data_IF_843625495434
#
_entry.id   IF_843625495434
#
_cell.length_a   1.000
_cell.length_b   1.000
_cell.length_c   1.000
_cell.angle_alpha   90.00
_cell.angle_beta   90.00
_cell.angle_gamma   90.00
#
_symmetry.space_group_name_H-M   'P 1'
#
loop_
_entity.id
_entity.type
_entity.pdbx_description
1 polymer ?
#
# COMPACT_ATOMS: atom_id res chain seq x y z
N UNK A 1 20.34 -24.27 -35.62
CA UNK A 1 21.01 -24.02 -33.89
C UNK A 1 21.12 -23.04 -34.30
N UNK A 2 21.93 -22.72 -35.85
CA UNK A 2 22.44 -21.53 -35.84
C UNK A 2 21.68 -20.21 -36.46
N UNK A 3 19.98 -20.27 -36.91
CA UNK A 3 19.40 -19.38 -36.75
C UNK A 3 19.07 -18.48 -35.29
N UNK A 4 18.38 -19.87 -34.51
CA UNK A 4 17.97 -19.63 -33.39
C UNK A 4 19.14 -18.80 -32.33
N UNK A 5 20.73 -18.47 -32.40
CA UNK A 5 21.58 -18.34 -31.98
C UNK A 5 21.81 -17.08 -32.23
N UNK A 6 21.60 -16.71 -33.60
CA UNK A 6 21.75 -15.26 -34.51
C UNK A 6 20.25 -14.29 -33.70
N UNK A 7 19.39 -14.61 -33.95
CA UNK A 7 17.84 -14.65 -33.21
C UNK A 7 17.75 -13.81 -31.91
N UNK A 8 19.29 -14.76 -31.63
CA UNK A 8 19.32 -14.42 -29.71
C UNK A 8 20.29 -13.25 -29.54
N UNK A 9 21.59 -13.12 -30.31
CA UNK A 9 22.16 -12.22 -30.25
C UNK A 9 21.56 -11.11 -30.57
N UNK A 10 20.52 -11.40 -31.61
CA UNK A 10 20.32 -9.85 -33.14
C UNK A 10 19.59 -9.56 -31.30
N UNK A 11 18.43 -9.60 -30.38
CA UNK A 11 17.65 -9.88 -29.68
C UNK A 11 18.58 -8.81 -28.29
N UNK A 12 19.26 -9.70 -28.08
CA UNK A 12 20.12 -9.12 -27.00
C UNK A 12 21.41 -7.99 -27.38
N UNK A 13 21.57 -7.78 -28.56
CA UNK A 13 21.85 -6.56 -28.91
C UNK A 13 21.07 -5.25 -29.13
N UNK A 14 20.17 -5.61 -29.50
CA UNK A 14 18.88 -4.40 -29.53
C UNK A 14 18.53 -4.30 -28.62
N UNK A 15 18.26 -4.97 -27.19
CA UNK A 15 18.15 -4.89 -25.81
C UNK A 15 19.16 -3.65 -24.93
N UNK A 16 20.52 -4.28 -25.79
CA UNK A 16 21.79 -3.57 -25.12
C UNK A 16 21.43 -2.40 -25.65
N UNK A 17 21.33 -1.74 -26.78
CA UNK A 17 20.74 -0.61 -27.54
C UNK A 17 20.00 -0.05 -26.47
N UNK A 18 18.70 -0.44 -26.66
CA UNK A 18 17.72 0.03 -25.47
C UNK A 18 17.84 0.35 -24.35
N UNK A 19 18.87 -0.39 -23.84
CA UNK A 19 19.36 -0.07 -22.49
C UNK A 19 20.10 1.33 -21.72
N UNK A 20 20.60 1.84 -22.45
CA UNK A 20 21.13 2.98 -22.27
C UNK A 20 19.98 4.35 -21.60
N UNK A 21 19.32 4.28 -21.76
CA UNK A 21 18.11 4.93 -21.03
C UNK A 21 18.16 4.75 -19.38
N UNK A 22 18.99 5.17 -18.77
CA UNK A 22 19.60 5.51 -17.22
C UNK A 22 18.38 6.37 -16.93
N UNK A 23 17.92 6.27 -15.79
CA UNK A 23 16.49 6.74 -15.32
C UNK A 23 17.18 7.06 -13.59
N UNK A 24 16.55 8.44 -13.48
CA UNK A 24 16.74 8.50 -11.81
C UNK A 24 16.09 8.15 -10.85
N UNK A 25 16.09 7.44 -9.79
CA UNK A 25 15.38 6.83 -8.56
C UNK A 25 14.88 7.97 -8.06
N UNK A 26 13.60 8.41 -8.03
CA UNK A 26 13.27 9.87 -7.03
C UNK A 26 12.78 9.50 -5.92
N UNK A 27 12.03 8.25 -5.65
CA UNK A 27 12.13 7.72 -4.38
C UNK A 27 11.96 6.25 -4.38
N UNK A 28 11.99 5.69 -3.06
CA UNK A 28 11.92 3.88 -2.75
C UNK A 28 11.13 4.18 -1.21
N UNK A 29 10.27 3.44 -1.78
CA UNK A 29 8.71 2.89 -0.45
C UNK A 29 9.36 1.28 -0.36
N UNK A 30 9.96 0.99 0.87
CA UNK A 30 9.51 -0.49 1.39
C UNK A 30 8.32 -0.34 2.48
N UNK A 31 7.39 -1.80 1.91
CA UNK A 31 6.42 -2.10 2.74
C UNK A 31 6.91 -3.64 3.50
N UNK A 32 6.02 -3.75 4.60
CA UNK A 32 5.80 -4.95 5.08
C UNK A 32 5.65 -6.29 4.68
N UNK A 33 4.64 -6.33 3.29
CA UNK A 33 4.76 -7.34 2.78
C UNK A 33 6.03 -7.54 2.54
N UNK A 34 6.97 -7.63 2.12
CA UNK A 34 8.40 -7.96 1.79
C UNK A 34 7.87 -7.05 -0.01
N UNK A 35 7.98 -6.34 0.19
CA UNK A 35 7.51 -5.43 -1.61
C UNK A 35 8.12 -4.08 -1.60
N UNK A 36 8.59 -3.54 -2.65
CA UNK A 36 9.08 -2.21 -3.16
C UNK A 36 7.97 -1.56 -3.64
N UNK A 37 7.93 0.00 -3.38
CA UNK A 37 7.52 0.84 -4.28
C UNK A 37 8.77 2.02 -4.90
N UNK A 38 8.73 1.97 -6.22
CA UNK A 38 10.20 2.40 -6.69
C UNK A 38 9.40 3.60 -7.42
N UNK A 39 9.43 4.83 -7.46
CA UNK A 39 9.43 6.17 -8.42
C UNK A 39 10.52 6.80 -8.99
N UNK A 40 10.19 7.05 -10.19
CA UNK A 40 11.40 6.90 -11.10
C UNK A 40 10.92 8.61 -11.41
N UNK A 41 11.90 9.15 -12.14
CA UNK A 41 11.85 10.28 -12.96
C UNK A 41 11.46 10.61 -14.28
N UNK A 42 10.51 10.86 -14.99
CA UNK A 42 9.49 10.26 -16.04
C UNK A 42 9.66 12.01 -17.10
N UNK A 43 9.88 12.03 -18.00
CA UNK A 43 9.59 13.43 -19.13
C UNK A 43 8.34 13.16 -18.74
N UNK A 44 7.41 14.58 -18.47
CA UNK A 44 5.88 14.69 -18.43
C UNK A 44 5.49 13.95 -20.16
N UNK A 45 6.14 14.17 -21.25
CA UNK A 45 5.79 14.22 -22.54
C UNK A 45 5.44 12.93 -22.50
N UNK A 46 5.57 11.59 -21.56
CA UNK A 46 5.55 10.29 -21.96
C UNK A 46 3.91 9.95 -21.35
N UNK A 47 3.41 9.72 -22.18
CA UNK A 47 2.31 9.05 -22.12
C UNK A 47 2.23 7.37 -22.13
N UNK A 48 1.36 7.09 -21.16
CA UNK A 48 1.39 5.60 -21.41
C UNK A 48 0.10 5.19 -20.98
N UNK A 49 -0.84 4.08 -21.25
CA UNK A 49 -2.13 3.53 -20.99
C UNK A 49 -1.88 3.03 -19.71
N UNK A 50 -3.12 2.69 -18.98
CA UNK A 50 -3.18 1.89 -17.42
C UNK A 50 -2.70 0.29 -17.91
N UNK A 51 -2.24 -0.79 -17.21
CA UNK A 51 -1.50 -1.73 -17.21
C UNK A 51 -0.64 -2.11 -18.45
N UNK A 52 0.42 -1.04 -18.52
CA UNK A 52 1.62 -1.23 -19.34
C UNK A 52 2.51 -1.69 -18.43
N UNK A 53 3.65 -2.18 -18.84
CA UNK A 53 4.88 -2.90 -18.17
C UNK A 53 5.74 -1.69 -18.79
N UNK A 54 7.19 -2.05 -17.96
CA UNK A 54 8.52 -1.83 -18.15
C UNK A 54 9.20 -2.63 -17.54
N UNK A 55 10.92 -2.82 -18.66
CA UNK A 55 11.64 -4.04 -18.28
C UNK A 55 12.51 -2.95 -17.28
N UNK A 56 12.87 -3.40 -15.94
CA UNK A 56 13.81 -2.85 -15.70
C UNK A 56 15.16 -3.60 -15.66
N UNK A 57 16.28 -3.29 -15.70
CA UNK A 57 17.34 -3.48 -15.18
C UNK A 57 18.21 -2.70 -14.08
N UNK A 58 18.75 -3.26 -12.78
CA UNK A 58 19.48 -2.85 -11.96
C UNK A 58 21.25 -3.39 -11.89
N UNK A 59 21.77 -2.68 -12.25
CA UNK A 59 23.14 -3.15 -12.90
C UNK A 59 24.03 -3.53 -11.35
N UNK A 60 23.55 -3.01 -10.51
CA UNK A 60 23.92 -3.18 -8.98
C UNK A 60 23.60 -4.74 -8.54
N UNK A 61 22.83 -5.42 -8.86
CA UNK A 61 22.12 -6.87 -8.77
C UNK A 61 22.52 -7.78 -9.87
N UNK A 62 22.23 -7.33 -11.01
CA UNK A 62 22.62 -8.13 -12.30
C UNK A 62 22.79 -6.82 -13.51
N UNK A 63 24.07 -7.33 -14.16
CA UNK A 63 24.02 -6.65 -15.51
C UNK A 63 23.46 -6.89 -16.90
N UNK A 64 22.58 -8.18 -16.91
CA UNK A 64 22.46 -8.77 -17.90
C UNK A 64 20.73 -8.95 -17.88
N UNK A 65 20.36 -8.87 -16.84
CA UNK A 65 18.93 -9.62 -16.61
C UNK A 65 17.57 -8.35 -16.62
N UNK A 66 16.62 -8.25 -17.64
CA UNK A 66 15.72 -7.32 -17.70
C UNK A 66 14.62 -8.05 -17.27
N UNK A 67 13.57 -7.29 -16.00
CA UNK A 67 12.72 -7.73 -15.48
C UNK A 67 11.59 -7.00 -15.78
N UNK A 68 10.17 -7.66 -16.16
CA UNK A 68 9.20 -6.87 -16.64
C UNK A 68 8.30 -6.56 -15.15
N UNK A 69 7.88 -5.31 -15.24
CA UNK A 69 6.88 -5.26 -14.30
C UNK A 69 5.74 -4.05 -14.69
N UNK A 70 4.64 -4.20 -14.24
CA UNK A 70 3.88 -3.13 -14.00
C UNK A 70 3.71 -1.86 -14.25
N UNK A 71 3.15 -0.96 -14.90
CA UNK A 71 3.44 0.47 -13.95
C UNK A 71 1.84 0.98 -13.13
N UNK A 72 2.29 1.04 -11.85
CA UNK A 72 1.19 0.98 -10.87
C UNK A 72 1.25 3.13 -10.96
N UNK A 73 1.81 3.99 -11.38
CA UNK A 73 1.28 5.20 -11.35
C UNK A 73 0.02 5.33 -12.60
N UNK A 74 -0.10 6.65 -12.62
CA UNK A 74 -1.17 6.80 -14.08
C UNK A 74 -0.41 8.15 -14.55
N UNK A 75 -0.29 8.11 -15.40
CA UNK A 75 0.45 9.28 -16.75
C UNK A 75 -0.38 10.78 -16.64
N UNK A 76 -1.07 10.70 -16.21
CA UNK A 76 -2.45 11.97 -16.26
C UNK A 76 -2.03 12.32 -14.50
N UNK A 77 -2.10 11.59 -13.71
CA UNK A 77 -1.91 12.15 -12.62
C UNK A 77 -0.69 12.59 -12.39
N UNK A 78 0.25 11.09 -12.58
CA UNK A 78 1.65 11.64 -12.23
C UNK A 78 2.11 11.58 -13.28
N UNK A 79 2.71 13.31 -13.99
CA UNK A 79 3.11 14.05 -15.07
C UNK A 79 4.72 13.53 -14.72
N UNK A 80 5.32 13.19 -13.77
CA UNK A 80 6.50 13.78 -13.48
C UNK A 80 7.33 12.32 -13.28
N UNK A 81 6.54 11.51 -12.54
CA UNK A 81 7.00 10.60 -12.19
C UNK A 81 6.24 8.96 -12.61
N UNK A 82 6.56 8.18 -12.62
CA UNK A 82 6.59 6.48 -13.10
C UNK A 82 6.90 5.68 -11.77
N UNK A 83 5.63 5.22 -11.54
CA UNK A 83 5.73 4.06 -10.64
C UNK A 83 5.58 2.82 -10.53
N UNK A 84 6.55 1.95 -9.90
CA UNK A 84 6.07 0.28 -10.13
C UNK A 84 5.92 0.01 -8.98
N UNK A 85 5.75 -1.37 -8.36
CA UNK A 85 5.70 -2.20 -7.16
C UNK A 85 6.19 -3.21 -7.40
N UNK A 86 7.27 -3.88 -6.98
CA UNK A 86 7.95 -5.13 -6.64
C UNK A 86 7.82 -6.21 -5.89
N UNK A 87 7.34 -7.16 -5.53
CA UNK A 87 7.11 -8.28 -4.65
C UNK A 87 8.37 -9.25 -4.62
N UNK A 88 8.79 -9.31 -3.59
CA UNK A 88 10.18 -10.49 -3.23
C UNK A 88 9.42 -11.85 -3.16
N UNK A 89 9.61 -12.30 -4.44
CA UNK A 89 8.98 -13.59 -4.84
C UNK A 89 10.30 -14.62 -5.25
N UNK A 90 10.92 -13.69 -6.34
CA UNK A 90 12.59 -14.68 -6.73
C UNK A 90 13.65 -13.95 -5.74
N UNK A 91 14.76 -14.71 -6.25
CA UNK A 91 16.15 -14.58 -6.00
C UNK A 91 16.61 -12.93 -5.94
N UNK A 92 16.42 -12.39 -7.14
CA UNK A 92 16.73 -11.15 -7.97
C UNK A 92 15.66 -10.20 -7.34
N UNK A 93 14.32 -9.98 -6.94
CA UNK A 93 13.44 -9.51 -6.52
C UNK A 93 13.98 -9.16 -4.49
N UNK A 94 14.52 -10.30 -4.19
CA UNK A 94 14.57 -10.51 -2.64
C UNK A 94 16.15 -9.39 -2.55
N UNK A 95 16.84 -9.50 -2.95
CA UNK A 95 18.24 -9.09 -3.45
C UNK A 95 18.20 -7.31 -2.96
N UNK A 96 16.84 -6.98 -4.40
CA UNK A 96 16.64 -5.63 -4.56
C UNK A 96 15.90 -4.81 -3.35
N UNK A 97 15.06 -6.21 -2.16
CA UNK A 97 14.11 -5.36 -1.16
C UNK A 97 15.35 -5.55 -0.05
N UNK A 98 16.43 -6.34 -0.25
CA UNK A 98 17.20 -6.11 1.36
C UNK A 98 18.08 -5.23 0.87
N UNK A 99 18.35 -4.96 -0.59
CA UNK A 99 19.43 -3.77 -0.56
C UNK A 99 18.76 -1.99 -0.36
N UNK A 100 17.31 -2.14 -0.84
CA UNK A 100 16.69 -0.82 -0.64
C UNK A 100 16.13 -0.88 0.87
N UNK A 101 16.15 -2.16 2.06
CA UNK A 101 15.95 -1.84 3.64
C UNK A 101 17.27 -1.55 3.99
N UNK A 102 18.06 -1.66 3.79
CA UNK A 102 19.79 -1.38 4.09
C UNK A 102 20.65 0.10 4.14
N UNK A 103 20.23 0.44 2.93
CA UNK A 103 20.21 1.39 2.17
C UNK A 103 19.88 3.15 2.30
N UNK A 104 20.42 3.78 3.55
CA UNK A 104 20.41 4.96 3.71
C UNK A 104 20.81 5.84 3.04
N UNK A 105 20.36 7.09 2.01
CA UNK A 105 20.24 7.36 1.17
C UNK A 105 19.92 6.18 -0.36
N UNK A 106 19.09 5.98 -0.77
CA UNK A 106 18.58 5.60 -1.81
C UNK A 106 19.21 6.10 -3.11
N UNK A 107 20.82 7.17 -2.87
CA UNK A 107 21.01 8.05 -4.07
C UNK A 107 21.70 7.47 -5.53
N UNK A 108 22.70 6.08 -5.23
CA UNK A 108 23.42 5.63 -5.93
C UNK A 108 22.53 4.13 -6.65
N UNK A 109 21.20 3.90 -6.83
CA UNK A 109 20.82 3.12 -7.55
C UNK A 109 20.64 3.41 -8.96
N UNK A 110 21.72 2.83 -9.77
CA UNK A 110 21.86 2.76 -11.08
C UNK A 110 20.50 1.82 -12.14
N UNK A 111 19.80 2.55 -12.34
CA UNK A 111 18.23 1.86 -12.77
C UNK A 111 17.90 1.85 -14.36
N UNK A 112 18.31 0.97 -15.31
CA UNK A 112 18.01 1.58 -16.25
C UNK A 112 16.61 0.48 -16.90
N UNK A 113 15.93 1.49 -17.66
CA UNK A 113 14.52 1.26 -18.09
C UNK A 113 14.07 1.40 -19.35
N UNK A 114 13.38 0.44 -19.96
CA UNK A 114 12.88 -0.07 -21.35
C UNK A 114 11.15 0.09 -21.29
N UNK A 115 10.61 0.34 -22.20
CA UNK A 115 9.23 0.94 -22.40
C UNK A 115 8.83 2.30 -22.27
N UNK A 116 7.60 2.79 -22.05
CA UNK A 116 6.18 1.70 -21.80
C UNK A 116 5.91 0.89 -22.99
N UNK A 117 5.32 -0.39 -22.29
CA UNK A 117 4.92 -1.67 -23.14
C UNK A 117 3.45 -1.73 -22.65
N UNK A 118 2.79 -1.30 -23.53
CA UNK A 118 1.27 -1.23 -23.17
C UNK A 118 -0.22 -1.61 -24.22
N UNK A 119 -1.23 -1.73 -24.06
CA UNK A 119 -2.25 -1.98 -24.55
C UNK A 119 -2.50 -0.29 -25.63
N UNK A 120 -2.93 -0.72 -26.66
CA UNK A 120 -3.06 0.63 -27.73
C UNK A 120 -4.82 1.74 -27.22
N UNK A 121 -5.29 0.63 -26.39
CA UNK A 121 -6.45 1.12 -26.06
C UNK A 121 -7.21 0.51 -24.67
N UNK A 122 -8.16 1.42 -24.01
CA UNK A 122 -8.59 1.21 -22.26
C UNK A 122 -9.62 0.31 -23.06
N UNK A 123 -10.08 -1.26 -22.60
CA UNK A 123 -11.13 -2.00 -22.75
C UNK A 123 -12.40 -1.98 -21.84
N UNK A 124 -11.25 -1.30 -20.82
CA UNK A 124 -12.35 -1.46 -19.23
C UNK A 124 -13.36 -0.16 -19.25
N UNK A 125 -12.73 0.64 -19.82
CA UNK A 125 -13.65 2.29 -19.90
C UNK A 125 -15.28 1.88 -20.21
N UNK A 126 -15.31 0.54 -21.59
CA UNK A 126 -16.53 0.52 -22.11
C UNK A 126 -18.03 -0.07 -21.34
N UNK A 127 -17.17 -0.23 -20.38
CA UNK A 127 -18.52 -1.38 -19.40
C UNK A 127 -19.27 -0.74 -18.20
N UNK A 128 -20.04 -0.87 -17.74
CA UNK A 128 -20.78 -0.28 -16.87
C UNK A 128 -20.47 -0.87 -15.35
N UNK A 129 -19.92 -2.28 -15.58
CA UNK A 129 -19.31 -2.72 -14.15
C UNK A 129 -18.31 -3.58 -14.72
N UNK A 130 -16.85 -3.11 -13.63
CA UNK A 130 -15.82 -3.87 -13.70
C UNK A 130 -15.73 -4.72 -12.78
N UNK A 131 -15.37 -5.81 -12.69
CA UNK A 131 -15.01 -7.12 -11.89
C UNK A 131 -13.20 -7.64 -11.88
N UNK A 132 -12.33 -6.97 -11.08
CA UNK A 132 -11.34 -7.42 -10.92
C UNK A 132 -10.82 -8.64 -10.26
N UNK A 133 -10.18 -9.53 -10.19
CA UNK A 133 -10.13 -10.46 -9.64
C UNK A 133 -8.78 -10.79 -9.77
N UNK A 134 -7.72 -10.02 -8.16
CA UNK A 134 -6.27 -10.32 -8.39
C UNK A 134 -5.94 -11.29 -7.26
N UNK A 135 -4.90 -12.29 -7.56
CA UNK A 135 -3.93 -12.97 -6.62
C UNK A 135 -2.33 -12.55 -6.56
N UNK A 136 -2.27 -12.16 -4.99
CA UNK A 136 -0.79 -11.58 -4.80
C UNK A 136 -0.36 -10.56 -5.27
N UNK A 137 0.80 -10.52 -5.95
CA UNK A 137 1.40 -9.29 -6.62
C UNK A 137 0.35 -8.79 -7.85
N UNK A 138 -0.13 -9.82 -7.88
CA UNK A 138 -1.04 -9.43 -9.41
C UNK A 138 -2.39 -8.51 -9.11
N UNK A 139 -1.86 -7.56 -7.98
CA UNK A 139 -2.87 -6.16 -7.61
C UNK A 139 -2.69 -5.19 -8.66
N UNK A 140 -1.29 -5.25 -8.79
CA UNK A 140 -0.38 -4.30 -9.35
C UNK A 140 -0.92 -3.34 -10.86
N UNK A 141 -1.22 -4.18 -12.00
CA UNK A 141 -1.86 -4.10 -12.96
C UNK A 141 -3.66 -2.95 -12.51
N UNK A 142 -4.37 -3.73 -11.48
CA UNK A 142 -5.42 -2.54 -11.52
C UNK A 142 -5.16 -1.56 -10.41
N UNK A 143 -4.32 -1.50 -9.54
CA UNK A 143 -3.73 -0.06 -9.21
C UNK A 143 -3.99 0.99 -10.04
N UNK A 144 -3.11 0.79 -11.31
CA UNK A 144 -3.24 1.67 -11.94
C UNK A 144 -4.63 1.76 -12.94
N UNK A 145 -5.14 0.95 -13.42
CA UNK A 145 -6.99 0.94 -13.69
C UNK A 145 -7.68 1.42 -12.73
N UNK A 146 -7.57 1.81 -11.27
CA UNK A 146 -7.78 2.56 -10.71
C UNK A 146 -8.12 3.66 -10.43
N UNK A 147 -6.63 3.90 -10.77
CA UNK A 147 -6.18 5.64 -10.64
C UNK A 147 -6.37 6.25 -11.76
N UNK A 148 -6.32 5.37 -12.64
CA UNK A 148 -6.93 6.04 -14.35
C UNK A 148 -8.56 6.41 -14.39
N UNK A 149 -9.23 5.42 -13.60
CA UNK A 149 -10.57 6.21 -13.26
C UNK A 149 -11.26 6.74 -12.39
N UNK A 150 -10.16 7.06 -11.28
CA UNK A 150 -10.31 7.67 -10.27
C UNK A 150 -10.15 9.41 -10.60
N UNK A 151 -8.80 9.35 -11.80
CA UNK A 151 -8.54 10.36 -12.64
C UNK A 151 -9.92 11.38 -13.49
N UNK A 152 -10.35 10.26 -14.23
CA UNK A 152 -11.68 10.67 -14.97
C UNK A 152 -12.78 10.88 -14.32
N UNK A 153 -12.96 10.07 -13.14
CA UNK A 153 -14.35 10.13 -12.41
C UNK A 153 -14.26 11.98 -12.02
N UNK A 154 -12.90 12.27 -11.39
CA UNK A 154 -12.93 13.50 -10.87
C UNK A 154 -12.70 14.90 -11.85
N UNK A 155 -12.04 14.65 -13.67
CA UNK A 155 -11.64 15.77 -14.48
C UNK A 155 -12.63 15.97 -15.30
N UNK A 156 -13.39 15.06 -15.68
CA UNK A 156 -14.51 14.26 -17.16
C UNK A 156 -15.88 14.52 -16.66
N UNK A 157 -16.05 14.39 -15.43
CA UNK A 157 -17.49 14.17 -15.10
C UNK A 157 -18.18 12.95 -15.40
N UNK A 158 -17.92 12.65 -16.38
CA UNK A 158 -18.63 10.45 -16.92
C UNK A 158 -18.84 9.79 -16.48
N UNK A 159 -19.81 9.14 -17.20
CA UNK A 159 -20.10 7.84 -16.07
C UNK A 159 -18.98 6.90 -15.59
N UNK A 160 -18.90 7.16 -14.46
CA UNK A 160 -17.76 6.12 -14.17
C UNK A 160 -18.46 4.42 -13.94
N UNK A 161 -17.67 3.31 -14.49
CA UNK A 161 -18.09 2.48 -14.29
C UNK A 161 -18.28 2.05 -12.98
N UNK A 162 -18.93 0.89 -11.95
CA UNK A 162 -19.21 0.15 -10.85
C UNK A 162 -18.10 -0.54 -10.69
N UNK A 163 -16.86 -0.88 -9.64
CA UNK A 163 -15.68 -1.47 -9.46
C UNK A 163 -15.85 -2.01 -8.79
N UNK A 164 -15.66 -3.47 -8.69
CA UNK A 164 -15.79 -4.34 -7.86
C UNK A 164 -14.06 -5.02 -7.84
N UNK A 165 -13.58 -4.91 -6.93
CA UNK A 165 -11.74 -5.67 -6.50
C UNK A 165 -12.17 -6.32 -5.75
N UNK A 166 -12.15 -8.04 -6.20
CA UNK A 166 -11.80 -9.50 -5.58
C UNK A 166 -10.10 -9.57 -5.40
N UNK A 167 -9.83 -9.40 -4.11
CA UNK A 167 -8.35 -9.35 -4.35
C UNK A 167 -8.04 -10.54 -3.13
N UNK A 168 -7.13 -11.65 -3.61
CA UNK A 168 -7.17 -12.75 -3.05
C UNK A 168 -5.15 -12.96 -2.41
N UNK A 169 -5.46 -12.83 -0.74
CA UNK A 169 -3.69 -13.16 -0.60
C UNK A 169 -3.70 -14.00 0.10
N UNK A 170 -1.91 -14.38 0.37
CA UNK A 170 -1.75 -15.58 1.19
C UNK A 170 -2.08 -15.08 2.57
N UNK A 171 -1.30 -14.23 3.62
CA UNK A 171 -1.26 -13.49 4.20
C UNK A 171 -1.90 -12.53 4.81
N UNK A 172 -2.22 -12.26 6.08
CA UNK A 172 -2.96 -10.61 6.20
C UNK A 172 -1.98 -9.27 5.94
N UNK A 173 -0.71 -9.55 5.79
CA UNK A 173 0.60 -8.35 6.14
C UNK A 173 0.21 -7.94 4.19
N UNK A 174 0.03 -9.01 3.55
CA UNK A 174 -0.04 -8.57 1.78
C UNK A 174 -1.61 -7.89 2.02
N UNK A 175 -2.38 -7.19 2.61
CA UNK A 175 -3.34 -6.49 2.50
C UNK A 175 -2.90 -4.90 2.32
N UNK A 176 -1.60 -5.05 3.09
CA UNK A 176 -0.57 -3.64 2.79
C UNK A 176 -0.66 -3.27 1.14
N UNK A 177 -0.54 -4.14 0.01
CA UNK A 177 -0.74 -3.86 -1.67
C UNK A 177 -1.71 -2.78 -1.39
N UNK A 178 -3.11 -3.10 -0.86
CA UNK A 178 -4.41 -2.77 -1.60
C UNK A 178 -3.78 -0.57 -1.03
N UNK A 179 -2.98 -0.34 -0.06
CA UNK A 179 -3.21 0.70 0.26
C UNK A 179 -2.64 1.53 -0.67
N UNK A 180 -1.88 0.92 -1.64
CA UNK A 180 -0.80 1.48 -2.71
C UNK A 180 -1.90 1.73 -4.13
N UNK A 181 -3.11 1.65 -3.85
CA UNK A 181 -4.15 2.25 -4.53
C UNK A 181 -4.19 4.10 -4.75
N UNK A 182 -4.39 4.71 -3.34
CA UNK A 182 -3.62 5.73 -3.06
C UNK A 182 -2.57 6.21 -3.79
N UNK A 183 -2.27 7.28 -4.26
CA UNK A 183 -1.12 7.92 -4.24
C UNK A 183 -0.61 8.40 -2.96
N UNK A 184 0.50 8.16 -2.90
CA UNK A 184 1.69 8.75 -2.33
C UNK A 184 1.91 10.17 -1.96
N UNK A 185 1.53 11.02 -3.00
CA UNK A 185 1.69 12.66 -3.25
C UNK A 185 0.09 12.89 -2.88
N UNK A 186 -0.17 13.52 -1.97
CA UNK A 186 -1.67 13.99 -1.15
C UNK A 186 -2.41 14.73 -2.40
N UNK A 187 -2.89 14.41 -3.07
CA UNK A 187 -3.52 15.17 -4.24
C UNK A 187 -5.06 14.39 -3.76
N UNK A 188 -5.53 14.96 -2.95
CA UNK A 188 -7.12 14.29 -2.59
C UNK A 188 -8.07 14.28 -4.03
N UNK A 189 -7.45 13.06 -4.12
CA UNK A 189 -8.48 12.04 -5.09
C UNK A 189 -9.79 11.50 -4.24
N UNK A 190 -11.25 12.45 -4.81
CA UNK A 190 -12.16 12.26 -4.25
C UNK A 190 -12.66 10.34 -4.28
N UNK A 191 -12.42 10.11 -4.07
CA UNK A 191 -12.97 8.50 -3.53
C UNK A 191 -13.97 8.05 -4.17
N UNK A 192 -15.06 9.12 -3.47
CA UNK A 192 -16.59 8.76 -3.03
C UNK A 192 -16.94 9.35 -4.75
N UNK A 193 -16.27 9.80 -5.58
CA UNK A 193 -16.66 9.76 -6.85
C UNK A 193 -16.99 8.51 -8.08
N UNK A 194 -16.00 7.85 -7.34
CA UNK A 194 -15.94 5.96 -7.94
C UNK A 194 -16.70 5.10 -7.28
N UNK A 195 -17.41 4.49 -7.48
CA UNK A 195 -18.04 3.24 -6.76
C UNK A 195 -17.61 2.00 -6.47
N UNK A 196 -16.21 2.24 -5.96
CA UNK A 196 -15.11 1.35 -6.06
C UNK A 196 -15.57 0.34 -4.40
N UNK A 197 -15.50 -0.91 -4.71
CA UNK A 197 -15.78 -2.09 -3.62
C UNK A 197 -14.65 -2.78 -3.94
N UNK A 198 -14.15 -2.94 -2.38
CA UNK A 198 -13.15 -4.23 -2.08
C UNK A 198 -13.61 -5.02 -1.50
N UNK A 199 -13.18 -6.38 -1.89
CA UNK A 199 -13.27 -7.30 -1.36
C UNK A 199 -11.80 -8.35 -1.11
N UNK A 200 -11.33 -8.29 0.21
CA UNK A 200 -10.30 -9.00 0.16
C UNK A 200 -9.97 -10.54 1.28
N UNK A 201 -9.45 -11.26 0.61
CA UNK A 201 -9.79 -12.65 1.10
C UNK A 201 -8.19 -13.15 1.56
N UNK A 202 -8.15 -13.43 2.79
CA UNK A 202 -6.46 -13.85 3.24
C UNK A 202 -6.98 -15.38 3.37
N UNK A 203 -6.20 -16.55 2.15
CA UNK A 203 -6.30 -17.65 2.62
C UNK A 203 -5.45 -19.09 3.00
N UNK A 204 -4.77 -18.05 4.12
CA UNK A 204 -3.66 -18.99 4.39
C UNK A 204 -3.93 -18.51 5.99
N UNK A 205 -4.59 -17.50 6.82
CA UNK A 205 -4.42 -17.14 8.12
C UNK A 205 -6.01 -17.37 8.71
N UNK A 206 -6.53 -17.97 9.50
CA UNK A 206 -8.12 -18.04 10.38
C UNK A 206 -8.14 -16.28 10.73
N UNK A 207 -9.30 -16.05 11.00
CA UNK A 207 -9.21 -14.76 11.46
C UNK A 207 -8.65 -14.59 12.66
N UNK A 208 -7.71 -13.28 12.99
CA UNK A 208 -6.75 -13.10 14.15
C UNK A 208 -7.84 -13.56 15.46
N UNK A 209 -7.87 -14.67 15.98
CA UNK A 209 -8.74 -15.09 17.14
C UNK A 209 -9.28 -13.26 17.70
N UNK A 210 -10.14 -12.11 18.20
CA UNK A 210 -10.66 -11.63 18.76
C UNK A 210 -10.34 -11.41 20.31
N UNK A 211 -9.00 -12.68 20.77
CA UNK A 211 -9.04 -13.42 22.13
C UNK A 211 -7.78 -13.89 22.61
N UNK A 212 -6.95 -12.56 23.25
CA UNK A 212 -6.53 -12.56 24.37
C UNK A 212 -5.70 -11.53 24.65
N UNK A 213 -5.24 -10.73 23.21
CA UNK A 213 -4.03 -9.67 23.57
C UNK A 213 -4.43 -8.65 24.08
N UNK A 214 -5.78 -7.98 23.37
CA UNK A 214 -6.35 -6.87 23.73
C UNK A 214 -6.95 -7.33 25.57
N UNK A 215 -7.91 -8.31 25.90
CA UNK A 215 -7.97 -8.30 27.11
C UNK A 215 -6.79 -8.06 28.23
N UNK A 216 -5.61 -8.89 27.58
CA UNK A 216 -4.66 -9.29 28.25
C UNK A 216 -4.03 -7.62 28.78
N UNK A 217 -4.36 -6.93 27.61
CA UNK A 217 -3.52 -5.26 27.82
C UNK A 217 -4.26 -4.20 28.81
N UNK A 218 -5.54 -4.71 27.91
CA UNK A 218 -6.66 -3.63 29.16
C UNK A 218 -6.58 -4.70 30.19
N UNK A 219 -6.36 -5.68 30.69
CA UNK A 219 -5.95 -6.04 31.90
C UNK A 219 -4.46 -5.23 32.91
N UNK A 220 -3.54 -5.15 31.82
CA UNK A 220 -2.56 -4.80 32.52
C UNK A 220 -2.19 -3.53 32.70
N UNK A 221 -3.30 -2.92 31.51
CA UNK A 221 -3.36 -1.64 31.70
C UNK A 221 -4.41 -1.00 32.98
N UNK A 222 -5.16 -1.46 33.58
CA UNK A 222 -6.50 -1.93 34.71
C UNK A 222 -5.19 -1.72 35.60
N UNK A 223 -4.39 -2.47 35.88
CA UNK A 223 -3.77 -3.02 36.83
C UNK A 223 -2.58 -2.12 37.24
N UNK A 224 -1.73 -1.54 36.11
CA UNK A 224 -0.82 -0.55 36.20
C UNK A 224 -1.43 0.93 36.57
N UNK A 225 -2.76 1.01 36.34
CA UNK A 225 -4.21 2.18 36.93
C UNK A 225 -4.00 1.96 38.06
N UNK A 226 -4.48 0.82 38.61
CA UNK A 226 -4.71 1.06 40.12
C UNK A 226 -2.99 0.92 41.02
N UNK A 227 -2.53 -0.23 40.51
CA UNK A 227 -1.23 0.33 41.17
C UNK A 227 -0.35 2.03 41.18
N UNK A 228 -0.83 2.89 40.07
CA UNK A 228 -0.57 3.96 40.13
C UNK A 228 -1.17 4.90 41.14
N UNK A 229 -2.67 4.50 41.20
CA UNK A 229 -3.77 5.25 41.87
C UNK A 229 -3.28 5.22 43.71
N UNK A 230 -2.44 3.52 44.03
CA UNK A 230 -2.36 3.46 45.35
C UNK A 230 -1.09 4.49 45.59
N UNK A 231 0.09 4.11 44.63
CA UNK A 231 1.18 4.78 44.19
C UNK A 231 0.80 6.53 45.35
N UNK A 232 0.43 6.95 44.40
CA UNK A 232 -0.43 8.48 44.51
C UNK A 232 -1.14 8.60 46.18
N UNK A 233 -1.72 7.63 46.49
CA UNK A 233 -2.41 7.88 47.96
C UNK A 233 -1.62 7.77 48.95
N UNK A 234 -0.49 7.00 48.94
CA UNK A 234 0.86 6.34 49.63
C UNK A 234 1.84 8.18 49.65
N UNK A 235 1.80 8.45 48.58
CA UNK A 235 2.76 9.66 48.14
C UNK A 235 1.82 11.21 48.80
N UNK A 236 0.78 10.99 48.81
CA UNK A 236 -0.19 11.88 49.64
C UNK A 236 -0.34 11.77 51.20
N UNK A 237 -0.39 10.45 51.45
CA UNK A 237 -0.65 10.01 53.21
C UNK A 237 1.07 10.34 54.08
N UNK A 238 1.80 10.16 53.15
CA UNK A 238 3.55 10.73 53.46
C UNK A 238 3.89 11.98 53.01
N UNK A 239 3.36 12.55 52.48
CA UNK A 239 3.65 14.13 52.48
C UNK A 239 2.69 14.50 53.55
N UNK A 240 1.72 14.57 53.43
CA UNK A 240 0.64 14.89 54.66
C UNK A 240 1.26 14.73 56.22
N UNK A 241 1.83 13.86 56.84
CA UNK A 241 2.34 12.68 57.43
C UNK A 241 3.81 14.18 57.62
N UNK A 242 4.54 13.81 56.75
CA UNK A 242 5.68 14.80 57.09
C UNK A 242 5.18 16.07 57.15
N UNK A 243 4.11 16.87 56.44
CA UNK A 243 3.42 18.09 56.85
C UNK A 243 3.56 18.00 58.12
N UNK A 244 2.28 17.00 58.66
CA UNK A 244 2.13 17.61 59.96
C UNK A 244 3.14 17.18 61.18
N UNK A 245 4.15 16.26 60.80
CA UNK A 245 5.56 16.26 61.71
C UNK A 245 6.48 17.80 61.56
N UNK A 246 6.44 17.97 60.51
CA UNK A 246 7.10 19.54 60.25
C UNK A 246 6.22 20.76 60.88
N UNK A 247 4.99 20.50 60.93
CA UNK A 247 3.97 21.34 61.37
C UNK A 247 3.98 21.44 63.28
N UNK A 248 4.34 19.78 63.61
CA UNK A 248 4.62 19.61 64.78
C UNK A 248 5.84 19.91 65.49
N UNK A 249 7.04 20.16 64.26
CA UNK A 249 8.32 20.55 65.08
C UNK A 249 8.39 22.01 64.47
N UNK A 250 7.73 22.95 63.82
CA UNK A 250 7.25 24.25 63.66
C UNK A 250 6.61 24.51 64.97
N UNK A 251 5.65 23.63 65.26
CA UNK A 251 4.70 24.22 66.87
C UNK A 251 5.83 23.87 67.96
N UNK A 252 6.50 23.14 68.18
CA UNK A 252 7.65 23.34 69.02
C UNK A 252 9.14 24.28 68.88
N UNK A 253 9.45 24.55 67.67
CA UNK A 253 10.11 26.01 67.18
C UNK A 253 9.65 27.38 66.55
N UNK A 254 8.15 27.40 66.89
CA UNK A 254 7.62 28.66 67.22
C UNK A 254 7.38 29.09 68.55
N UNK A 255 8.68 29.11 69.28
CA UNK A 255 9.10 29.82 70.20
C UNK A 255 10.11 30.28 69.92
N UNK A 256 10.41 31.21 69.41
CA UNK A 256 11.49 32.28 69.05
C UNK A 256 11.82 33.07 67.16
N UNK A 257 11.10 33.65 66.77
CA UNK A 257 11.99 35.26 66.61
C UNK A 257 12.05 34.90 64.94
N UNK A 258 11.06 36.04 64.20
CA UNK A 258 11.37 37.21 62.80
C UNK A 258 11.87 36.88 61.68
N UNK A 259 11.79 36.97 60.67
CA UNK A 259 11.51 37.64 59.40
C UNK A 259 12.90 38.66 59.17
N UNK A 260 12.75 39.06 57.88
CA UNK A 260 12.37 38.72 56.16
C UNK A 260 13.22 38.74 55.12
N UNK A 261 12.72 38.32 53.76
CA UNK A 261 12.74 38.85 52.63
C UNK A 261 14.03 38.35 51.53
N UNK A 262 13.44 37.77 50.42
CA UNK A 262 13.35 38.42 48.96
C UNK A 262 12.86 37.73 48.23
N UNK A 263 12.18 37.93 47.39
CA UNK A 263 11.78 37.66 46.25
C UNK A 263 12.42 38.14 44.98
N UNK A 264 12.36 37.96 43.54
CA UNK A 264 11.48 37.96 42.73
C UNK A 264 11.75 36.40 41.51
N UNK A 265 10.56 36.07 40.86
CA UNK A 265 9.95 36.32 39.67
C UNK A 265 10.90 35.68 38.51
N UNK A 266 10.80 35.43 36.76
CA UNK A 266 9.09 34.92 36.89
C UNK A 266 9.53 34.60 35.02
N UNK A 267 8.52 34.05 34.68
CA UNK A 267 7.73 33.85 33.08
C UNK A 267 8.08 32.77 31.89
N UNK A 268 6.88 32.74 31.59
CA UNK A 268 6.73 31.68 31.05
C UNK A 268 7.68 31.27 29.16
N UNK A 269 7.64 30.28 28.87
CA UNK A 269 7.34 30.25 27.22
C UNK A 269 6.29 28.59 27.17
N UNK A 270 5.26 28.84 26.33
CA UNK A 270 4.66 27.80 25.68
C UNK A 270 5.04 27.33 24.05
N UNK A 271 5.01 26.49 23.39
CA UNK A 271 4.81 25.73 21.97
C UNK A 271 5.03 24.69 22.34
N UNK A 272 3.46 24.11 22.39
CA UNK A 272 3.42 22.47 21.66
C UNK A 272 2.81 22.87 20.31
N UNK A 273 3.49 22.43 19.30
CA UNK A 273 3.33 22.39 17.40
C UNK A 273 2.87 20.88 17.88
N UNK A 274 1.48 20.74 17.79
CA UNK A 274 0.98 19.37 17.03
C UNK A 274 0.78 19.38 15.89
N UNK A 275 1.66 18.48 15.42
CA UNK A 275 1.35 18.40 13.83
C UNK A 275 0.32 17.50 13.81
N UNK A 276 -0.86 18.30 13.69
CA UNK A 276 -2.17 17.41 13.43
C UNK A 276 -1.86 16.47 11.92
N UNK A 277 -1.64 15.56 12.04
CA UNK A 277 -2.00 14.42 10.63
C UNK A 277 -3.23 14.29 10.98
N UNK A 278 -3.58 14.84 9.60
CA UNK A 278 -5.08 14.62 8.34
C UNK A 278 -5.08 12.77 8.59
N UNK A 279 -6.28 12.55 8.81
CA UNK A 279 -6.93 10.92 8.70
C UNK A 279 -6.68 10.68 7.29
N UNK A 280 -5.26 10.18 6.87
CA UNK A 280 -5.41 8.82 5.64
C UNK A 280 -6.44 8.34 6.03
N UNK A 281 -7.59 7.85 5.09
CA UNK A 281 -8.50 6.98 4.76
C UNK A 281 -7.67 5.78 4.26
N UNK A 282 -7.15 4.63 5.07
CA UNK A 282 -6.45 3.80 4.34
C UNK A 282 -8.20 2.92 4.26
N UNK A 283 -7.57 2.45 2.44
CA UNK A 283 -8.51 1.12 2.21
C UNK A 283 -8.50 0.23 2.60
N UNK A 284 -7.98 -0.24 3.37
CA UNK A 284 -7.89 -1.50 3.98
C UNK A 284 -8.79 -1.61 5.10
N UNK A 285 -9.39 -0.43 5.60
CA UNK A 285 -10.74 0.16 6.79
C UNK A 285 -11.60 0.37 5.95
N UNK A 286 -11.79 0.41 4.68
CA UNK A 286 -13.13 0.40 4.14
C UNK A 286 -13.35 -1.05 2.76
N UNK A 287 -12.08 -1.89 2.87
CA UNK A 287 -12.39 -3.51 2.20
C UNK A 287 -13.08 -3.93 3.35
N UNK A 288 -13.78 -4.80 2.50
CA UNK A 288 -14.36 -6.51 3.27
C UNK A 288 -13.32 -7.01 3.43
N UNK A 289 -13.07 -7.86 4.46
CA UNK A 289 -11.73 -8.60 4.82
C UNK A 289 -12.95 -9.99 5.40
N UNK A 290 -12.12 -10.76 4.46
CA UNK A 290 -12.48 -12.51 4.24
C UNK A 290 -11.49 -13.40 4.88
N UNK A 291 -11.22 -14.02 6.08
CA UNK A 291 -10.43 -14.68 6.68
C UNK A 291 -10.96 -16.42 5.97
N UNK A 292 -9.58 -17.03 5.69
CA UNK A 292 -9.52 -18.72 6.15
C UNK A 292 -10.50 -19.07 4.73
N UNK A 293 -10.90 -18.49 3.61
CA UNK A 293 -11.97 -18.77 2.48
C UNK A 293 -11.28 -18.39 1.77
N UNK A 294 -11.60 -18.78 0.18
CA UNK A 294 -11.50 -18.47 -1.25
C UNK A 294 -12.97 -18.03 -2.02
N UNK A 295 -12.49 -16.82 -2.72
CA UNK A 295 -13.57 -16.39 -3.15
C UNK A 295 -14.41 -17.09 -3.85
N UNK A 296 -15.74 -16.97 -3.77
CA UNK A 296 -16.70 -17.76 -4.57
C UNK A 296 -16.81 -17.27 -5.64
N UNK A 297 -15.69 -17.18 -6.86
CA UNK A 297 -15.89 -16.33 -7.86
C UNK A 297 -17.35 -16.80 -8.79
N UNK A 298 -18.01 -17.79 -8.94
CA UNK A 298 -19.10 -17.97 -9.16
C UNK A 298 -20.22 -17.29 -8.80
N UNK A 299 -20.22 -17.20 -8.03
CA UNK A 299 -21.80 -16.98 -6.96
C UNK A 299 -21.53 -15.28 -6.99
N UNK A 300 -20.11 -14.95 -6.75
CA UNK A 300 -19.76 -13.07 -7.25
C UNK A 300 -20.41 -12.97 -8.35
N UNK A 301 -19.87 -13.08 -9.05
CA UNK A 301 -20.23 -12.88 -10.77
C UNK A 301 -21.50 -13.10 -11.23
N UNK A 302 -22.09 -14.17 -10.86
CA UNK A 302 -24.08 -14.52 -10.72
C UNK A 302 -24.72 -13.19 -10.00
N UNK A 303 -24.22 -13.00 -9.01
CA UNK A 303 -24.88 -11.52 -8.44
C UNK A 303 -24.81 -10.39 -9.50
N UNK A 304 -23.82 -9.99 -9.88
CA UNK A 304 -23.50 -8.83 -10.64
C UNK A 304 -25.12 -8.69 -11.64
N UNK A 305 -25.28 -7.70 -11.35
CA UNK A 305 -26.14 -7.03 -11.72
C UNK A 305 -25.71 -5.79 -13.04
N UNK A 306 -25.87 -6.41 -14.60
CA UNK A 306 -25.43 -4.78 -15.46
C UNK A 306 -25.45 -5.23 -17.19
N UNK A 307 -25.31 -4.03 -17.67
CA UNK A 307 -25.70 -4.26 -19.06
C UNK A 307 -24.76 -4.70 -19.71
N UNK A 308 -23.53 -4.89 -19.52
CA UNK A 308 -22.31 -4.61 -19.52
C UNK A 308 -21.17 -5.15 -18.71
N UNK A 309 -20.58 -6.06 -18.52
CA UNK A 309 -19.83 -6.47 -17.09
C UNK A 309 -18.41 -7.21 -17.60
N UNK A 310 -17.43 -6.69 -17.59
CA UNK A 310 -15.95 -6.57 -18.26
C UNK A 310 -14.80 -7.19 -16.61
N UNK A 311 -14.68 -8.84 -16.77
CA UNK A 311 -14.05 -9.12 -15.80
C UNK A 311 -12.85 -9.09 -16.24
N UNK A 312 -11.86 -8.97 -14.93
CA UNK A 312 -10.31 -9.01 -15.60
C UNK A 312 -10.25 -9.82 -14.58
N UNK A 313 -8.42 -10.54 -14.52
CA UNK A 313 -7.89 -11.21 -14.00
C UNK A 313 -6.47 -11.35 -14.20
N UNK A 314 -6.26 -10.84 -13.04
CA UNK A 314 -4.62 -11.39 -12.89
C UNK A 314 -4.01 -12.24 -11.40
N UNK A 315 -2.80 -12.90 -12.00
CA UNK A 315 -2.79 -13.96 -10.85
C UNK A 315 -2.09 -15.16 -11.25
N UNK A 316 -2.40 -16.50 -10.14
CA UNK A 316 -1.69 -17.42 -10.38
C UNK A 316 -2.27 -18.18 -11.58
N UNK A 317 -1.56 -18.99 -12.71
CA UNK A 317 -2.07 -19.50 -13.54
C UNK A 317 -3.76 -20.49 -13.40
N UNK A 318 -3.76 -21.59 -12.12
CA UNK A 318 -4.93 -22.11 -12.02
C UNK A 318 -6.26 -21.15 -11.63
N UNK A 319 -5.61 -19.83 -10.65
CA UNK A 319 -7.29 -18.75 -10.68
C UNK A 319 -7.72 -18.21 -11.89
N UNK A 320 -6.77 -18.02 -12.84
CA UNK A 320 -6.93 -17.45 -14.49
C UNK A 320 -7.74 -18.38 -15.09
N UNK A 321 -7.46 -19.72 -15.29
CA UNK A 321 -8.18 -21.05 -16.10
C UNK A 321 -9.23 -21.41 -14.90
N UNK A 322 -9.63 -20.94 -13.76
CA UNK A 322 -10.79 -21.11 -13.14
C UNK A 322 -11.90 -20.09 -13.52
N UNK A 323 -11.37 -18.85 -13.48
CA UNK A 323 -12.43 -18.09 -13.79
C UNK A 323 -12.59 -17.45 -15.03
N UNK A 324 -12.00 -18.01 -16.25
CA UNK A 324 -12.21 -18.03 -17.60
C UNK A 324 -12.34 -19.09 -17.88
N UNK A 325 -12.79 -19.85 -17.18
CA UNK A 325 -14.43 -21.36 -17.22
C UNK A 325 -15.36 -21.01 -16.65
N UNK A 326 -15.54 -20.33 -15.64
CA UNK A 326 -16.66 -19.53 -15.01
C UNK A 326 -17.02 -18.69 -15.80
N UNK A 327 -16.64 -17.88 -16.41
CA UNK A 327 -16.92 -17.03 -17.44
C UNK A 327 -17.27 -17.62 -18.67
N UNK A 328 -17.24 -18.38 -18.77
CA UNK A 328 -17.42 -19.44 -20.27
C UNK A 328 -19.10 -19.61 -19.71
N UNK A 329 -18.93 -20.21 -18.99
CA UNK A 329 -20.21 -20.65 -18.29
C UNK A 329 -21.43 -19.76 -17.58
N UNK A 330 -21.23 -19.24 -17.63
CA UNK A 330 -22.18 -18.26 -17.59
C UNK A 330 -22.77 -17.47 -18.49
N UNK A 331 -23.89 -18.42 -19.00
CA UNK A 331 -24.31 -17.70 -20.45
C UNK A 331 -24.71 -16.52 -20.07
N UNK A 332 -24.03 -15.66 -20.21
CA UNK A 332 -25.03 -14.20 -20.07
C UNK A 332 -23.78 -13.38 -21.32
N UNK A 333 -24.49 -12.74 -22.80
CA UNK A 333 -24.09 -12.14 -23.71
C UNK A 333 -23.52 -11.24 -22.95
N UNK A 334 -23.13 -10.83 -22.07
CA UNK A 334 -22.98 -9.11 -21.58
C UNK A 334 -21.61 -9.60 -20.50
N UNK A 335 -20.92 -10.64 -20.63
CA UNK A 335 -19.94 -10.87 -19.71
C UNK A 335 -18.63 -11.03 -20.97
N UNK A 336 -18.16 -9.93 -20.54
CA UNK A 336 -16.19 -9.69 -21.41
C UNK A 336 -15.16 -10.08 -20.47
N UNK A 337 -14.44 -11.01 -20.77
CA UNK A 337 -13.51 -12.08 -20.02
C UNK A 337 -12.16 -11.21 -20.54
N UNK A 338 -11.19 -11.02 -19.53
CA UNK A 338 -9.49 -10.63 -19.97
C UNK A 338 -8.78 -11.10 -19.35
N UNK A 339 -8.03 -11.82 -19.36
CA UNK A 339 -6.81 -12.00 -18.36
C UNK A 339 -5.40 -11.29 -18.63
N UNK A 340 -5.29 -10.66 -17.83
CA UNK A 340 -3.41 -10.25 -17.43
C UNK A 340 -2.58 -11.03 -16.94
N UNK A 341 -1.71 -11.49 -17.76
CA UNK A 341 -0.59 -12.66 -18.00
C UNK A 341 0.51 -11.64 -17.86
N UNK A 342 1.28 -12.44 -16.75
CA UNK A 342 2.43 -12.40 -16.64
C UNK A 342 3.55 -13.68 -16.82
N UNK A 343 4.53 -13.95 -17.55
CA UNK A 343 5.40 -15.37 -17.11
C UNK A 343 6.41 -14.49 -16.45
N UNK A 344 6.49 -14.66 -14.98
CA UNK A 344 7.15 -14.38 -13.86
C UNK A 344 8.56 -15.76 -13.67
#
# INVERSE_FOLDING_TARGET
>A
MLPGFYLFLVDRYLRFLQSQQKIQLVSARVLPCEAVELNFSKNPGLCYAPTSIIFINIASISKLQWHPFSITSCSNTDSDTLSIVIKSTGKWSHTLFQKLSTLSPPSHLDVSIEGPYGPASTFFSRHETLVMVSGGSGITPFISIIRSLLFKANTEGGKSPKVLLICSFKKSIDLTMIDLILPVSGTALDTSRLQLQIEAYVTREKMPAATNDRKLLQTLWSILSMLFVCVSIVIAATSVFLWNKKHNKALKQIKNTSTPTTSPGSVNHKTDRELESLPNQSFIQTAEIHYGERPDIKKILSNCDGSSIGVLVSGPGKMRHEVASICTSCSTDNLHFESISFSW
#
